data_IF_014573623025
#
_entry.id   IF_014573623025
#
_cell.length_a   1.000
_cell.length_b   1.000
_cell.length_c   1.000
_cell.angle_alpha   90.00
_cell.angle_beta   90.00
_cell.angle_gamma   90.00
#
_symmetry.space_group_name_H-M   'P 1'
#
loop_
_entity.id
_entity.type
_entity.pdbx_description
1 polymer ?
#
# COMPACT_ATOMS: atom_id res chain seq x y z
N UNK A 1 5.15 -18.54 -13.83
CA UNK A 1 5.25 -17.04 -13.68
C UNK A 1 6.75 -16.51 -14.22
N UNK A 2 6.22 -15.59 -15.15
CA UNK A 2 7.64 -14.48 -16.07
C UNK A 2 7.84 -13.84 -15.55
N UNK A 3 6.70 -12.72 -14.86
CA UNK A 3 7.19 -11.33 -13.94
C UNK A 3 6.55 -11.82 -12.14
N UNK A 4 7.47 -12.67 -11.96
CA UNK A 4 7.67 -12.34 -10.20
C UNK A 4 8.87 -11.79 -9.82
N UNK A 5 8.93 -10.60 -9.08
CA UNK A 5 9.53 -9.83 -8.17
C UNK A 5 8.97 -10.25 -7.12
N UNK A 6 10.41 -10.42 -6.15
CA UNK A 6 10.19 -10.47 -4.46
C UNK A 6 11.02 -9.59 -4.33
N UNK A 7 10.65 -8.81 -3.26
CA UNK A 7 11.20 -7.69 -2.96
C UNK A 7 11.29 -7.80 -0.97
N UNK A 8 12.96 -7.58 -0.58
CA UNK A 8 13.41 -7.73 1.05
C UNK A 8 12.57 -6.73 1.63
N UNK A 9 11.86 -6.67 2.87
CA UNK A 9 11.71 -5.68 3.72
C UNK A 9 13.02 -4.39 3.33
N UNK A 10 14.49 -5.02 4.03
CA UNK A 10 15.44 -4.12 3.94
C UNK A 10 16.03 -3.40 2.71
N UNK A 11 14.81 -3.32 1.46
CA UNK A 11 15.21 -2.73 0.51
C UNK A 11 14.56 -1.20 0.49
N UNK A 12 13.39 -1.63 1.35
CA UNK A 12 12.93 -0.06 1.55
C UNK A 12 12.81 1.07 2.34
N UNK A 13 13.47 1.98 1.87
CA UNK A 13 14.02 3.18 2.30
C UNK A 13 13.01 3.44 4.07
N UNK A 14 13.93 3.58 5.05
CA UNK A 14 13.48 3.57 6.63
C UNK A 14 12.60 5.36 6.63
N UNK A 15 12.48 5.93 5.47
CA UNK A 15 12.26 6.97 5.26
C UNK A 15 10.36 6.86 4.80
N UNK A 16 10.74 5.63 3.50
CA UNK A 16 9.42 5.77 3.02
C UNK A 16 8.15 4.01 3.92
N UNK A 17 9.32 3.39 4.96
CA UNK A 17 8.54 3.03 5.99
C UNK A 17 7.64 3.71 6.70
N UNK A 18 8.75 4.94 7.17
CA UNK A 18 8.49 5.60 8.69
C UNK A 18 6.75 6.60 8.39
N UNK A 19 7.24 6.52 6.85
CA UNK A 19 5.82 7.60 6.45
C UNK A 19 4.51 6.94 5.90
N UNK A 20 4.97 5.41 5.77
CA UNK A 20 3.68 4.38 5.80
C UNK A 20 3.16 3.78 6.78
N UNK A 21 4.34 4.10 7.99
CA UNK A 21 3.48 3.74 9.21
C UNK A 21 2.88 5.35 9.69
N UNK A 22 3.20 6.49 9.53
CA UNK A 22 1.94 7.53 9.99
C UNK A 22 0.83 7.27 9.51
N UNK A 23 0.92 7.06 8.07
CA UNK A 23 -0.50 6.41 7.17
C UNK A 23 -1.13 5.37 7.88
N UNK A 24 -0.49 4.44 8.32
CA UNK A 24 -1.33 3.36 8.88
C UNK A 24 -1.72 3.05 10.71
N UNK A 25 -0.76 4.02 11.17
CA UNK A 25 -0.90 3.88 12.95
C UNK A 25 -2.50 3.70 13.14
N UNK A 26 -3.05 5.01 12.68
CA UNK A 26 -4.12 4.99 13.16
C UNK A 26 -5.58 4.14 12.48
N UNK A 27 -5.45 3.36 11.74
CA UNK A 27 -6.17 2.83 10.47
C UNK A 27 -5.60 1.14 11.08
N UNK A 28 -4.87 0.36 10.53
CA UNK A 28 -4.06 -0.62 11.16
C UNK A 28 -2.76 -0.46 10.73
N UNK A 29 -1.74 -1.12 11.98
CA UNK A 29 -0.58 -1.09 11.41
C UNK A 29 0.17 -2.10 11.23
N UNK A 30 -0.59 -3.26 10.81
CA UNK A 30 0.17 -4.19 9.79
C UNK A 30 0.11 -4.29 8.03
N UNK A 31 -0.73 -2.56 7.81
CA UNK A 31 -0.66 -2.71 6.77
C UNK A 31 0.39 -2.13 6.33
N UNK A 32 1.36 -1.55 7.25
CA UNK A 32 2.42 -0.55 7.00
C UNK A 32 3.34 -0.81 5.77
N UNK A 33 3.44 -2.43 6.14
CA UNK A 33 4.77 -3.14 4.44
C UNK A 33 4.39 -2.82 3.66
N UNK A 34 3.03 -3.07 3.39
CA UNK A 34 2.05 -3.06 2.46
C UNK A 34 2.00 -1.77 1.42
N UNK A 35 1.81 -0.66 2.44
CA UNK A 35 1.96 0.82 1.70
C UNK A 35 3.22 1.18 1.44
N UNK A 36 4.00 1.07 2.62
CA UNK A 36 5.93 1.06 2.58
C UNK A 36 5.75 0.46 0.87
N UNK A 37 5.68 -0.64 0.46
CA UNK A 37 6.06 -1.72 -0.58
C UNK A 37 5.62 -0.46 -1.92
N UNK A 38 4.36 -0.36 -1.67
CA UNK A 38 3.40 0.45 -2.59
C UNK A 38 4.03 1.58 -2.91
N UNK A 39 4.50 2.61 -2.35
CA UNK A 39 5.03 3.67 -2.61
C UNK A 39 7.07 3.24 -3.00
N UNK A 40 7.40 2.73 -2.26
CA UNK A 40 8.88 2.19 -3.06
C UNK A 40 9.14 2.07 -4.44
N UNK A 41 7.98 1.07 -4.74
CA UNK A 41 7.45 0.23 -6.16
C UNK A 41 6.72 2.08 -7.22
N UNK A 42 6.11 2.78 -6.62
CA UNK A 42 5.78 3.73 -7.35
C UNK A 42 4.16 3.14 -7.73
N UNK A 43 3.78 2.47 -7.33
CA UNK A 43 2.53 1.18 -7.43
C UNK A 43 0.99 1.75 -7.02
N UNK A 44 0.28 0.98 -7.37
CA UNK A 44 -1.13 1.11 -6.76
C UNK A 44 -0.99 -0.02 -5.75
N UNK A 45 -1.46 -0.40 -4.72
CA UNK A 45 -1.79 -1.50 -3.72
C UNK A 45 -3.12 -2.24 -3.94
N UNK A 46 -3.34 -2.93 -4.53
CA UNK A 46 -4.65 -3.95 -4.92
C UNK A 46 -4.49 -4.38 -3.78
N UNK A 47 -5.95 -3.85 -3.02
CA UNK A 47 -6.88 -4.79 -1.85
C UNK A 47 -8.63 -4.52 -1.77
N UNK A 48 -8.93 -5.30 -1.02
CA UNK A 48 -10.05 -5.55 -1.01
C UNK A 48 -10.61 -4.66 0.78
N UNK A 49 -9.55 -4.76 1.22
CA UNK A 49 -10.06 -4.06 2.99
C UNK A 49 -10.57 -2.63 3.03
N UNK A 50 -11.71 -2.40 2.57
CA UNK A 50 -12.33 -1.17 2.79
C UNK A 50 -12.55 -0.10 3.93
N UNK A 51 -11.54 -1.04 4.84
CA UNK A 51 -11.49 -0.09 6.26
C UNK A 51 -10.03 0.98 6.03
N UNK A 52 -9.05 0.02 5.55
CA UNK A 52 -7.96 0.57 4.86
C UNK A 52 -7.67 1.20 3.99
N UNK A 53 -8.71 1.11 3.03
CA UNK A 53 -9.23 2.34 1.86
C UNK A 53 -9.94 2.92 2.31
N UNK A 54 -10.78 3.49 3.10
CA UNK A 54 -11.26 4.36 3.75
C UNK A 54 -10.49 5.63 4.33
N UNK A 55 -10.19 4.70 5.10
CA UNK A 55 -9.06 5.57 6.51
C UNK A 55 -7.51 6.10 5.41
N UNK A 56 -7.21 5.65 4.38
CA UNK A 56 -6.01 6.16 3.46
C UNK A 56 -6.51 7.26 2.46
N UNK A 57 -7.57 7.04 2.13
CA UNK A 57 -8.35 8.11 1.18
C UNK A 57 -8.32 9.01 2.13
N UNK A 58 -9.29 8.95 3.35
CA UNK A 58 -9.11 10.33 4.61
C UNK A 58 -8.15 11.47 4.71
N UNK A 59 -6.98 10.61 4.73
CA UNK A 59 -5.27 10.82 5.02
C UNK A 59 -4.72 11.32 3.35
N UNK A 60 -5.77 11.65 2.48
CA UNK A 60 -5.07 11.59 1.17
C UNK A 60 -3.83 10.70 0.22
N UNK A 61 -4.17 9.51 1.05
CA UNK A 61 -3.30 8.53 0.08
C UNK A 61 -4.39 7.94 -0.96
N UNK A 62 -3.99 7.94 -2.14
CA UNK A 62 -5.16 7.50 -3.22
C UNK A 62 -4.49 6.42 -4.20
N UNK A 63 -3.35 5.67 -3.93
CA UNK A 63 -2.82 4.60 -4.73
C UNK A 63 -3.04 3.32 -4.13
N UNK A 64 -4.47 3.47 -4.11
CA UNK A 64 -4.88 1.86 -3.80
C UNK A 64 -6.04 1.64 -5.54
N UNK A 65 -5.92 0.22 -5.71
CA UNK A 65 -7.03 -0.04 -6.65
C UNK A 65 -7.89 -1.38 -6.06
N UNK A 66 -9.36 -1.71 -6.38
CA UNK A 66 -10.28 -2.50 -5.39
C UNK A 66 -10.23 -3.63 -6.92
N UNK A 67 -10.37 -4.55 -6.35
CA UNK A 67 -10.84 -5.93 -7.47
C UNK A 67 -11.57 -5.76 -8.84
N UNK A 68 -13.18 -4.56 -7.86
CA UNK A 68 -13.97 -3.89 -9.03
C UNK A 68 -13.37 -3.22 -9.89
N UNK A 69 -12.77 -2.35 -9.54
CA UNK A 69 -11.58 -1.57 -10.24
C UNK A 69 -10.99 -2.00 -11.45
N UNK A 70 -10.20 -3.18 -10.97
CA UNK A 70 -9.20 -4.31 -11.63
C UNK A 70 -10.02 -4.68 -13.36
N UNK A 71 -11.39 -5.01 -12.47
CA UNK A 71 -12.61 -6.46 -13.86
C UNK A 71 -12.95 -5.21 -14.78
N UNK A 72 -13.00 -4.10 -14.31
CA UNK A 72 -13.52 -2.91 -14.62
C UNK A 72 -12.69 -2.44 -16.22
N UNK A 73 -11.63 -3.20 -16.15
CA UNK A 73 -10.28 -2.58 -17.03
C UNK A 73 -10.20 -4.11 -18.06
#
# INVERSE_FOLDING_TARGET
MKNLRIINEKEIPVEIYNTAFNLCQDIDENDTLFIACSMFLNAKLWTSDKKLITGLNQKGFFKLITTDELIKK
#
